data_IF_883054706404
#
_entry.id   IF_883054706404
#
_cell.length_a   1.000
_cell.length_b   1.000
_cell.length_c   1.000
_cell.angle_alpha   90.00
_cell.angle_beta   90.00
_cell.angle_gamma   90.00
#
_symmetry.space_group_name_H-M   'P 1'
#
loop_
_entity.id
_entity.type
_entity.pdbx_description
1 polymer ?
#
# COMPACT_ATOMS: atom_id res chain seq x y z
N UNK A 1 6.01 31.09 2.02
CA UNK A 1 6.06 29.62 1.24
C UNK A 1 5.11 29.31 0.58
N UNK A 2 3.80 29.54 1.20
CA UNK A 2 2.20 29.69 0.14
C UNK A 2 2.19 30.63 -0.79
N UNK A 3 3.60 31.58 -1.26
CA UNK A 3 3.43 32.70 -1.95
C UNK A 3 4.17 32.17 -2.64
N UNK A 4 5.18 31.73 -3.00
CA UNK A 4 6.41 30.69 -3.67
C UNK A 4 5.46 29.87 -4.40
N UNK A 5 4.61 28.97 -3.70
CA UNK A 5 3.94 27.62 -4.25
C UNK A 5 2.71 28.92 -4.65
N UNK A 6 1.96 29.52 -4.85
CA UNK A 6 0.83 30.21 -5.50
C UNK A 6 1.21 30.42 -6.88
N UNK A 7 2.70 31.54 -6.84
CA UNK A 7 3.75 32.04 -8.01
C UNK A 7 4.42 30.98 -8.63
N UNK A 8 4.67 29.81 -8.14
CA UNK A 8 4.77 28.83 -9.11
C UNK A 8 3.71 28.02 -9.82
N UNK A 9 2.84 27.74 -8.78
CA UNK A 9 1.75 27.06 -9.75
C UNK A 9 0.80 28.26 -10.96
N UNK A 10 0.76 29.72 -10.56
CA UNK A 10 0.60 30.67 -11.94
C UNK A 10 1.10 30.67 -13.06
N UNK A 11 3.04 30.33 -12.84
CA UNK A 11 3.91 30.82 -13.72
C UNK A 11 4.34 29.35 -14.36
N UNK A 12 3.77 28.20 -14.38
CA UNK A 12 3.98 26.83 -14.78
C UNK A 12 3.10 26.97 -15.59
N UNK A 13 3.51 25.50 -16.55
CA UNK A 13 3.02 24.69 -17.84
C UNK A 13 1.25 24.36 -17.13
N UNK A 14 0.74 24.34 -17.82
CA UNK A 14 -0.85 23.13 -16.92
C UNK A 14 -0.58 21.83 -17.21
N UNK A 15 0.35 21.43 -17.68
CA UNK A 15 0.91 20.19 -17.29
C UNK A 15 1.77 19.41 -16.51
N UNK A 16 2.18 20.29 -15.87
CA UNK A 16 2.95 20.43 -14.53
C UNK A 16 1.93 20.43 -13.71
N UNK A 17 1.33 21.36 -13.42
CA UNK A 17 -0.04 21.68 -12.45
C UNK A 17 -0.53 20.10 -12.72
N UNK A 18 -0.96 19.31 -13.62
CA UNK A 18 -1.60 18.38 -13.60
C UNK A 18 -1.08 16.79 -13.00
N UNK A 19 0.49 17.26 -13.11
CA UNK A 19 1.53 16.20 -12.40
C UNK A 19 1.37 16.40 -11.20
N UNK A 20 1.96 17.59 -10.53
CA UNK A 20 1.76 17.68 -9.16
C UNK A 20 0.68 17.82 -8.47
N UNK A 21 -0.86 17.87 -9.23
CA UNK A 21 -2.11 17.22 -8.91
C UNK A 21 -2.28 16.05 -8.60
N UNK A 22 -1.70 15.29 -9.67
CA UNK A 22 -1.66 13.57 -9.63
C UNK A 22 -1.07 13.18 -8.77
N UNK A 23 0.41 13.27 -8.51
CA UNK A 23 1.31 13.36 -7.29
C UNK A 23 0.48 13.81 -5.92
N UNK A 24 0.25 14.65 -5.98
CA UNK A 24 -0.56 15.10 -4.24
C UNK A 24 -1.91 13.96 -3.63
N UNK A 25 -2.94 13.55 -5.19
CA UNK A 25 -3.91 12.60 -5.04
C UNK A 25 -3.28 11.54 -4.99
N UNK A 26 -2.10 10.97 -5.18
CA UNK A 26 -1.42 9.33 -5.15
C UNK A 26 -0.26 9.74 -3.77
N UNK A 27 0.00 10.90 -3.06
CA UNK A 27 0.32 10.91 -1.87
C UNK A 27 -0.89 11.39 -0.68
N UNK A 28 -2.16 11.63 -1.09
CA UNK A 28 -3.03 11.50 0.11
C UNK A 28 -4.12 9.82 0.19
N UNK A 29 -3.53 9.49 -1.33
CA UNK A 29 -4.50 7.83 -0.85
C UNK A 29 -3.48 6.76 -0.59
N UNK A 30 -2.17 7.13 -0.39
CA UNK A 30 -1.11 6.81 0.25
C UNK A 30 -0.98 7.04 1.58
N UNK A 31 -1.50 7.92 2.26
CA UNK A 31 -1.66 7.91 3.54
C UNK A 31 -2.85 7.52 3.99
N UNK A 32 -4.15 7.69 3.49
CA UNK A 32 -5.62 6.81 3.62
C UNK A 32 -5.25 5.37 3.76
N UNK A 33 -4.92 4.68 2.98
CA UNK A 33 -4.80 3.26 2.57
C UNK A 33 -4.25 2.82 3.82
N UNK A 34 -2.59 3.38 4.45
CA UNK A 34 -1.70 3.01 4.98
C UNK A 34 -2.74 3.49 6.27
N UNK A 35 -3.28 4.27 7.16
CA UNK A 35 -3.69 4.20 8.06
C UNK A 35 -5.11 3.36 8.32
N UNK A 36 -5.94 3.52 6.98
CA UNK A 36 -6.82 2.60 7.68
C UNK A 36 -6.34 1.13 7.75
N UNK A 37 -5.09 0.58 7.12
CA UNK A 37 -4.83 -1.04 6.77
C UNK A 37 -4.31 -1.00 8.15
N UNK A 38 -3.52 -0.42 8.25
CA UNK A 38 -2.22 -0.71 9.65
C UNK A 38 -3.51 -0.68 10.69
N UNK A 39 -3.95 0.22 11.10
CA UNK A 39 -5.10 -0.10 12.12
C UNK A 39 -5.74 -1.10 11.86
N UNK A 40 -6.73 -1.60 10.93
CA UNK A 40 -7.08 -3.02 11.25
C UNK A 40 -6.30 -4.25 11.26
N UNK A 41 -4.71 -4.31 10.14
CA UNK A 41 -3.95 -5.17 10.48
C UNK A 41 -3.25 -5.70 11.70
N UNK A 42 -3.43 -4.50 12.72
CA UNK A 42 -2.97 -4.28 13.33
C UNK A 42 -3.63 -4.96 15.18
N UNK A 43 -4.82 -4.62 14.61
CA UNK A 43 -6.16 -5.31 15.76
C UNK A 43 -6.35 -6.72 15.47
N UNK A 44 -6.29 -6.82 13.65
CA UNK A 44 -6.62 -8.92 13.73
C UNK A 44 -5.27 -9.36 13.79
N UNK A 45 -3.79 -9.21 13.94
CA UNK A 45 -3.07 -9.39 14.53
C UNK A 45 -2.71 -9.68 15.85
N UNK A 46 -2.72 -8.96 16.75
CA UNK A 46 -3.51 -8.63 18.04
C UNK A 46 -4.57 -10.17 18.76
N UNK A 47 -5.74 -9.65 18.22
CA UNK A 47 -7.04 -10.85 17.84
C UNK A 47 -6.47 -12.39 17.66
N UNK A 48 -5.40 -12.50 16.61
CA UNK A 48 -5.33 -13.58 16.54
C UNK A 48 -3.78 -14.06 16.98
N UNK A 49 -3.20 -13.78 17.59
CA UNK A 49 -1.93 -13.99 18.66
C UNK A 49 -2.40 -14.80 19.97
N UNK A 50 -3.73 -13.54 20.44
CA UNK A 50 -4.43 -13.74 21.66
C UNK A 50 -5.29 -15.17 21.41
N UNK A 51 -5.94 -15.43 20.28
CA UNK A 51 -6.73 -16.43 20.18
C UNK A 51 -5.49 -17.50 20.09
N UNK A 52 -4.79 -17.91 19.32
CA UNK A 52 -3.77 -18.96 19.22
C UNK A 52 -3.14 -19.18 20.81
N UNK A 53 -2.91 -18.25 21.84
CA UNK A 53 -2.47 -18.53 22.95
C UNK A 53 -3.99 -19.27 23.63
N UNK A 54 -4.90 -18.76 23.20
CA UNK A 54 -5.98 -19.41 24.65
C UNK A 54 -6.43 -21.04 24.04
N UNK A 55 -6.14 -21.09 22.81
CA UNK A 55 -5.70 -22.19 21.86
C UNK A 55 -5.19 -23.39 22.57
N UNK A 56 -3.40 -22.94 22.65
CA UNK A 56 -2.87 -23.62 23.16
C UNK A 56 -2.69 -23.99 24.54
N UNK A 57 -3.38 -22.94 25.36
CA UNK A 57 -3.65 -23.06 26.61
C UNK A 57 -5.35 -23.84 26.97
N UNK A 58 -5.85 -24.44 26.10
CA UNK A 58 -6.93 -24.86 26.23
C UNK A 58 -8.68 -24.35 26.19
N UNK A 59 -8.40 -22.86 26.99
CA UNK A 59 -9.19 -22.50 27.02
C UNK A 59 -10.83 -21.88 25.95
N UNK A 60 -10.16 -22.17 25.03
CA UNK A 60 -11.08 -22.07 23.75
C UNK A 60 -10.74 -23.51 22.60
N UNK A 61 -11.71 -23.68 21.97
CA UNK A 61 -11.74 -24.95 20.88
C UNK A 61 -11.90 -24.35 19.37
N UNK A 62 -12.09 -23.02 19.62
CA UNK A 62 -11.96 -22.37 18.14
C UNK A 62 -11.68 -21.17 18.10
N UNK A 63 -10.91 -20.65 17.09
CA UNK A 63 -10.28 -18.80 17.69
C UNK A 63 -11.96 -17.84 16.75
N UNK A 64 -11.76 -17.16 17.36
CA UNK A 64 -12.95 -16.51 16.56
C UNK A 64 -13.21 -15.90 15.56
N UNK A 65 -12.40 -15.53 14.97
CA UNK A 65 -12.34 -15.19 13.06
C UNK A 65 -13.18 -16.44 12.53
N UNK A 66 -12.69 -17.65 13.33
CA UNK A 66 -13.65 -18.45 12.44
C UNK A 66 -14.83 -18.87 12.81
N UNK A 67 -15.46 -18.18 13.66
CA UNK A 67 -16.84 -17.89 13.18
C UNK A 67 -17.90 -17.20 12.68
N UNK A 68 -16.92 -16.12 11.86
CA UNK A 68 -17.21 -15.65 10.83
C UNK A 68 -17.63 -16.57 9.51
N UNK A 69 -16.75 -17.88 9.47
CA UNK A 69 -16.71 -18.13 8.30
C UNK A 69 -17.55 -19.41 8.72
N UNK A 70 -17.63 -20.05 9.96
CA UNK A 70 -19.24 -20.93 10.27
C UNK A 70 -20.09 -20.54 10.22
N UNK A 71 -20.49 -19.51 10.00
CA UNK A 71 -21.65 -18.85 9.77
C UNK A 71 -21.84 -18.83 8.16
N UNK A 72 -21.00 -19.18 7.22
CA UNK A 72 -21.65 -19.14 5.95
C UNK A 72 -21.20 -20.67 5.43
N UNK A 73 -20.60 -21.39 6.40
CA UNK A 73 -20.34 -22.69 5.55
C UNK A 73 -21.33 -23.71 6.90
N UNK A 74 -22.35 -23.68 6.92
CA UNK A 74 -23.44 -24.65 7.98
C UNK A 74 -22.77 -26.44 7.94
N UNK A 75 -21.88 -26.77 7.51
CA UNK A 75 -20.96 -28.13 7.38
C UNK A 75 -20.49 -28.15 9.29
N UNK A 76 -20.26 -28.98 9.25
CA UNK A 76 -19.32 -29.65 10.55
C UNK A 76 -17.38 -29.01 10.17
N UNK A 77 -17.08 -28.48 11.13
CA UNK A 77 -15.36 -28.09 10.86
C UNK A 77 -15.06 -28.93 10.20
N UNK A 78 -14.80 -29.40 9.02
CA UNK A 78 -13.99 -30.23 8.12
C UNK A 78 -12.57 -29.59 7.87
N UNK A 79 -11.10 -30.48 7.31
CA UNK A 79 -10.16 -29.69 7.46
C UNK A 79 -10.03 -28.94 6.37
N UNK A 80 -10.53 -28.81 5.29
CA UNK A 80 -10.92 -27.89 3.80
C UNK A 80 -11.39 -26.83 4.26
N UNK A 81 -12.36 -26.29 5.22
CA UNK A 81 -12.99 -25.32 5.85
C UNK A 81 -11.51 -24.30 6.46
N UNK A 82 -11.23 -24.83 7.46
CA UNK A 82 -10.04 -24.75 8.05
C UNK A 82 -9.26 -24.04 6.65
N UNK A 83 -8.42 -24.63 5.98
CA UNK A 83 -7.53 -24.21 4.77
C UNK A 83 -8.80 -23.01 4.22
N UNK A 84 -9.38 -23.11 3.87
CA UNK A 84 -10.29 -21.79 3.26
C UNK A 84 -10.34 -20.98 4.41
N UNK A 85 -10.75 -20.87 5.50
CA UNK A 85 -10.70 -19.79 6.82
C UNK A 85 -9.37 -19.05 6.50
N UNK A 86 -8.30 -19.85 6.38
CA UNK A 86 -6.84 -19.26 6.71
C UNK A 86 -6.06 -18.59 5.36
N UNK A 87 -7.03 -19.25 4.16
CA UNK A 87 -7.11 -18.32 3.10
C UNK A 87 -7.53 -17.33 2.81
N UNK A 88 -8.83 -16.86 3.49
CA UNK A 88 -9.64 -15.78 3.65
C UNK A 88 -8.98 -14.62 4.02
N UNK A 89 -9.09 -14.59 5.87
CA UNK A 89 -7.94 -13.86 6.84
C UNK A 89 -6.65 -13.52 5.37
N UNK A 90 -6.03 -14.12 4.89
CA UNK A 90 -5.03 -14.11 4.40
C UNK A 90 -5.31 -13.25 2.84
N UNK A 91 -5.98 -13.16 2.26
CA UNK A 91 -6.42 -12.91 1.55
C UNK A 91 -6.80 -11.30 1.59
N UNK A 92 -7.38 -11.44 2.58
CA UNK A 92 -8.30 -10.09 3.42
C UNK A 92 -7.30 -9.24 4.20
N UNK A 93 -6.37 -9.76 4.20
CA UNK A 93 -4.92 -9.25 5.09
C UNK A 93 -4.20 -8.46 4.11
N UNK A 94 -4.12 -9.29 2.78
CA UNK A 94 -3.31 -8.32 1.73
C UNK A 94 -3.92 -7.57 0.95
N UNK A 95 -4.92 -7.13 0.70
CA UNK A 95 -6.09 -5.91 0.34
C UNK A 95 -5.06 -4.78 0.57
N UNK A 96 -5.13 -3.49 -0.37
CA UNK A 96 -4.16 -2.28 -0.33
C UNK A 96 -2.58 -2.44 -0.52
N UNK A 97 -2.08 -3.28 -0.39
CA UNK A 97 -0.88 -3.66 -0.94
C UNK A 97 -0.66 -3.38 -1.86
N UNK A 98 -1.25 -4.17 -2.82
CA UNK A 98 -1.05 -4.04 -4.21
C UNK A 98 -0.89 -2.04 -4.40
N UNK A 99 -1.91 -1.68 -4.34
CA UNK A 99 -2.34 -0.01 -4.55
C UNK A 99 -1.23 0.49 -3.77
N UNK A 100 -0.34 0.26 -3.02
CA UNK A 100 1.05 1.18 -2.19
C UNK A 100 2.02 0.36 -3.31
N UNK A 101 1.91 -0.70 -3.85
CA UNK A 101 2.96 -1.16 -4.57
C UNK A 101 3.28 -0.20 -5.86
N UNK A 102 1.89 -0.37 -6.75
CA UNK A 102 1.74 0.57 -8.09
C UNK A 102 2.79 1.89 -7.16
N UNK A 103 1.47 2.49 -6.46
CA UNK A 103 2.32 4.46 -5.99
C UNK A 103 3.81 4.11 -5.87
N UNK A 104 4.28 3.29 -5.46
CA UNK A 104 5.32 3.40 -5.18
C UNK A 104 6.31 3.17 -6.01
N UNK A 105 5.75 2.35 -7.13
CA UNK A 105 6.40 1.87 -9.11
C UNK A 105 6.73 3.14 -9.86
N UNK A 106 5.19 3.91 -9.73
CA UNK A 106 4.66 4.60 -10.94
C UNK A 106 5.34 6.23 -10.57
N UNK A 107 5.08 6.27 -8.88
CA UNK A 107 5.23 8.23 -9.06
C UNK A 107 6.27 8.73 -9.68
N UNK A 108 7.66 7.73 -8.95
CA UNK A 108 8.87 8.49 -10.04
C UNK A 108 8.86 8.70 -11.20
N UNK A 109 8.19 7.86 -12.12
CA UNK A 109 7.78 7.65 -13.57
C UNK A 109 6.93 9.37 -13.83
N UNK A 110 5.85 9.33 -12.86
CA UNK A 110 5.17 10.59 -12.89
C UNK A 110 5.79 11.84 -13.45
N UNK A 111 6.38 12.12 -12.13
CA UNK A 111 7.62 12.91 -11.82
C UNK A 111 8.50 12.81 -13.23
N UNK A 112 8.82 12.37 -13.41
CA UNK A 112 10.01 12.08 -14.41
C UNK A 112 9.29 12.42 -15.94
N UNK A 113 7.74 12.28 -16.24
CA UNK A 113 7.13 12.54 -17.05
C UNK A 113 7.08 14.38 -16.70
N UNK A 114 6.38 14.49 -16.30
CA UNK A 114 6.65 16.31 -15.52
C UNK A 114 7.60 16.60 -16.42
N UNK A 115 8.69 16.30 -15.97
CA UNK A 115 10.05 17.28 -16.43
C UNK A 115 10.47 16.85 -17.37
N UNK A 116 10.34 16.06 -18.15
CA UNK A 116 10.67 15.44 -19.63
C UNK A 116 9.86 16.63 -20.68
N UNK A 117 8.64 17.13 -20.48
CA UNK A 117 7.33 17.61 -21.12
C UNK A 117 7.91 19.43 -20.13
N UNK A 118 8.44 19.21 -19.63
CA UNK A 118 8.72 21.01 -19.01
C UNK A 118 9.89 21.55 -19.81
N UNK A 119 10.87 20.24 -19.80
CA UNK A 119 12.26 20.50 -20.40
C UNK A 119 11.94 20.77 -22.08
N UNK A 120 10.71 19.88 -22.65
CA UNK A 120 10.57 20.20 -23.94
C UNK A 120 9.73 21.12 -24.34
N UNK A 121 8.84 21.78 -23.32
CA UNK A 121 8.45 23.19 -23.66
C UNK A 121 9.28 24.18 -23.30
N UNK A 122 10.39 24.21 -22.68
CA UNK A 122 11.30 24.97 -22.22
C UNK A 122 12.04 25.16 -23.77
N UNK A 123 12.69 24.35 -24.53
CA UNK A 123 13.42 24.02 -26.02
C UNK A 123 12.67 24.50 -26.88
N UNK A 124 11.60 25.00 -27.04
CA UNK A 124 10.79 24.83 -27.88
C UNK A 124 10.12 26.58 -27.80
N UNK A 125 10.71 27.51 -26.50
CA UNK A 125 10.56 28.61 -26.58
C UNK A 125 12.13 29.20 -27.44
N UNK A 126 13.07 28.65 -26.79
CA UNK A 126 14.21 28.88 -27.62
C UNK A 126 14.28 28.39 -29.19
N UNK A 127 13.27 27.58 -29.04
CA UNK A 127 13.57 27.71 -31.21
C UNK A 127 12.66 28.31 -31.89
N UNK A 128 11.74 28.77 -30.96
CA UNK A 128 10.86 29.75 -31.91
C UNK A 128 10.94 31.37 -32.30
N UNK A 129 11.95 31.86 -31.61
CA UNK A 129 12.33 33.21 -31.42
C UNK A 129 13.70 33.70 -32.16
N UNK A 130 13.59 34.39 -33.48
CA UNK A 130 14.61 35.50 -34.19
C UNK A 130 14.88 35.96 -32.93
N UNK A 131 16.15 35.95 -32.27
CA UNK A 131 17.44 36.54 -31.60
C UNK A 131 17.10 36.09 -30.35
N UNK A 132 18.58 35.68 -29.61
CA UNK A 132 19.63 35.75 -28.41
C UNK A 132 18.20 35.55 -27.41
N UNK A 133 17.82 34.33 -26.81
CA UNK A 133 16.91 34.00 -25.75
C UNK A 133 18.23 33.97 -24.65
N UNK A 134 18.31 34.53 -23.80
CA UNK A 134 18.69 34.18 -22.76
C UNK A 134 19.13 33.01 -21.66
N UNK A 135 20.34 32.32 -21.54
CA UNK A 135 19.71 31.59 -20.30
C UNK A 135 18.90 31.94 -19.74
N UNK A 136 19.60 33.02 -18.74
CA UNK A 136 18.70 33.41 -17.68
C UNK A 136 16.74 33.55 -18.13
N UNK A 137 16.61 33.42 -18.93
CA UNK A 137 15.11 33.08 -19.01
C UNK A 137 14.54 31.59 -19.24
N UNK A 138 15.61 30.70 -19.00
CA UNK A 138 15.41 29.24 -19.27
C UNK A 138 15.41 28.71 -18.27
N UNK A 139 16.54 29.04 -17.04
CA UNK A 139 16.66 28.66 -16.29
C UNK A 139 15.80 28.52 -14.58
N UNK A 140 15.09 29.19 -14.98
CA UNK A 140 14.36 29.23 -13.92
C UNK A 140 13.22 28.21 -14.88
N UNK A 141 12.86 27.45 -15.70
CA UNK A 141 11.86 27.14 -16.02
C UNK A 141 12.40 25.50 -15.96
N UNK A 142 13.77 24.89 -15.91
CA UNK A 142 14.52 23.76 -16.08
C UNK A 142 14.14 24.06 -14.67
N UNK A 143 14.53 24.68 -13.42
CA UNK A 143 14.54 24.31 -12.00
C UNK A 143 13.17 24.01 -11.73
N UNK A 144 12.04 24.73 -12.06
CA UNK A 144 10.39 24.32 -12.28
C UNK A 144 10.19 22.99 -12.56
N UNK A 145 10.68 22.19 -13.67
CA UNK A 145 10.93 20.62 -13.95
C UNK A 145 11.17 20.16 -13.30
N UNK A 146 12.65 20.35 -12.38
CA UNK A 146 13.34 19.76 -11.39
C UNK A 146 11.71 18.93 -10.08
N UNK A 147 11.11 20.01 -9.98
CA UNK A 147 10.01 20.16 -8.80
C UNK A 147 9.54 19.15 -8.86
N UNK A 148 8.52 18.42 -10.22
CA UNK A 148 8.17 17.46 -10.16
C UNK A 148 8.68 15.95 -9.76
N UNK A 149 9.95 15.58 -10.08
CA UNK A 149 11.02 14.87 -10.27
C UNK A 149 11.03 14.47 -8.77
N UNK A 150 11.26 15.87 -7.73
CA UNK A 150 11.50 15.63 -6.52
C UNK A 150 9.95 15.17 -5.91
N UNK A 151 8.67 15.47 -6.67
CA UNK A 151 7.59 15.74 -5.71
C UNK A 151 7.37 13.98 -5.97
N UNK A 152 7.45 13.27 -7.33
CA UNK A 152 7.15 11.83 -7.88
C UNK A 152 8.32 11.26 -6.61
N UNK A 153 9.42 11.47 -6.37
CA UNK A 153 10.14 10.54 -5.28
C UNK A 153 10.06 10.81 -3.88
N UNK A 154 9.37 12.04 -3.51
CA UNK A 154 8.73 11.92 -2.41
C UNK A 154 7.07 11.39 -2.32
N UNK A 155 6.68 11.32 -2.87
CA UNK A 155 5.19 10.53 -3.35
C UNK A 155 5.80 8.77 -3.05
N UNK A 156 6.87 8.71 -3.75
CA UNK A 156 7.03 7.25 -3.59
C UNK A 156 7.86 6.49 -2.56
N UNK A 157 8.83 7.27 -1.75
CA UNK A 157 9.49 6.46 -0.68
C UNK A 157 8.43 6.24 0.53
N UNK A 158 7.64 6.94 0.83
CA UNK A 158 6.64 6.75 1.52
C UNK A 158 5.45 5.43 1.05
N UNK A 159 5.24 5.66 -0.12
CA UNK A 159 4.31 4.45 -0.32
C UNK A 159 5.36 3.39 -0.36
N UNK A 160 6.00 2.76 -0.72
CA UNK A 160 7.08 1.93 -0.61
C UNK A 160 7.78 1.50 1.02
N UNK A 161 8.02 2.66 1.67
CA UNK A 161 8.12 1.97 3.04
C UNK A 161 6.65 1.55 3.55
N UNK A 162 5.86 2.02 3.04
CA UNK A 162 3.99 1.53 4.17
C UNK A 162 3.96 0.10 3.25
N UNK A 163 4.19 0.09 1.83
CA UNK A 163 4.09 -1.00 1.61
C UNK A 163 5.19 -2.23 2.41
N UNK A 164 6.10 -2.28 2.69
CA UNK A 164 6.95 -3.26 3.32
C UNK A 164 6.14 -3.19 4.60
N UNK A 165 6.06 -2.47 5.58
CA UNK A 165 5.40 -2.75 6.90
C UNK A 165 4.06 -3.17 6.89
N UNK A 166 3.02 -2.94 6.24
CA UNK A 166 1.48 -3.54 5.88
C UNK A 166 2.35 -4.69 5.47
N UNK A 167 3.03 -5.11 4.46
CA UNK A 167 3.06 -6.67 3.86
C UNK A 167 3.94 -7.41 4.75
N UNK A 168 4.81 -6.74 6.17
CA UNK A 168 5.32 -7.49 7.12
C UNK A 168 4.74 -7.82 8.23
N UNK A 169 3.07 -6.81 8.62
CA UNK A 169 2.68 -7.17 9.21
C UNK A 169 1.36 -8.43 8.99
N UNK A 170 0.79 -8.39 7.96
CA UNK A 170 0.65 -9.60 6.81
C UNK A 170 1.21 -11.08 7.13
N UNK A 171 2.09 -11.14 6.77
CA UNK A 171 3.36 -12.16 7.06
C UNK A 171 3.53 -12.95 8.23
N UNK A 172 3.13 -12.06 9.52
CA UNK A 172 3.65 -12.03 10.92
C UNK A 172 2.06 -12.77 11.11
N UNK A 173 0.76 -12.43 10.32
CA UNK A 173 -0.66 -12.70 10.72
C UNK A 173 -0.90 -13.84 9.79
N UNK A 174 0.43 -14.44 8.47
CA UNK A 174 -0.17 -15.84 8.28
C UNK A 174 1.15 -17.06 8.94
N UNK A 175 1.77 -16.41 9.96
CA UNK A 175 2.55 -17.75 10.66
C UNK A 175 1.77 -17.85 11.83
N UNK A 176 0.95 -16.65 12.39
CA UNK A 176 -0.13 -16.84 13.45
C UNK A 176 -1.15 -17.90 13.10
N UNK A 177 -2.03 -17.95 11.87
CA UNK A 177 -2.96 -18.66 11.05
C UNK A 177 -2.47 -19.84 10.81
N UNK A 178 -1.31 -19.80 10.60
CA UNK A 178 -0.55 -21.73 10.05
C UNK A 178 -0.27 -22.23 11.52
N UNK A 179 0.05 -21.24 12.78
CA UNK A 179 0.15 -22.23 13.71
C UNK A 179 -1.25 -22.35 14.23
N UNK A 180 -2.06 -21.86 14.61
CA UNK A 180 -3.44 -22.26 14.53
C UNK A 180 -4.11 -23.41 13.78
N UNK A 181 -3.76 -23.36 12.65
CA UNK A 181 -4.76 -24.35 11.58
C UNK A 181 -3.62 -25.91 12.04
N UNK A 182 -2.26 -25.72 11.84
CA UNK A 182 -1.55 -26.92 13.04
C UNK A 182 -1.96 -27.64 14.02
N UNK A 183 -2.33 -26.76 14.98
CA UNK A 183 -2.76 -27.03 16.23
C UNK A 183 -3.84 -27.99 16.01
N UNK A 184 -5.06 -27.06 14.87
CA UNK A 184 -6.10 -27.85 15.14
C UNK A 184 -6.39 -28.64 14.90
N UNK A 185 -5.30 -29.25 13.58
CA UNK A 185 -5.32 -30.33 13.09
C UNK A 185 -4.77 -31.32 13.27
N UNK A 186 -3.70 -31.06 14.20
CA UNK A 186 -3.17 -31.91 14.98
C UNK A 186 -4.16 -32.98 16.17
N UNK A 187 -5.25 -32.17 16.84
CA UNK A 187 -6.39 -32.45 18.01
C UNK A 187 -7.16 -33.24 17.16
N UNK A 188 -7.73 -32.93 15.65
CA UNK A 188 -8.49 -33.63 14.83
C UNK A 188 -8.21 -34.96 14.54
N UNK A 189 -6.95 -35.45 14.31
CA UNK A 189 -6.63 -36.63 13.45
C UNK A 189 -6.06 -37.53 15.07
N UNK A 190 -5.98 -37.10 15.98
CA UNK A 190 -5.53 -37.49 16.93
C UNK A 190 -6.74 -37.98 17.67
N UNK A 191 -8.00 -37.55 17.92
CA UNK A 191 -9.50 -37.61 17.95
C UNK A 191 -10.06 -38.57 17.01
N UNK A 192 -9.74 -38.78 16.04
CA UNK A 192 -10.22 -39.85 15.25
C UNK A 192 -9.64 -41.09 15.38
N UNK A 193 -7.94 -41.03 15.58
CA UNK A 193 -7.17 -42.34 15.93
C UNK A 193 -7.72 -43.11 17.55
N UNK A 194 -8.29 -42.07 18.39
CA UNK A 194 -8.82 -42.83 19.35
C UNK A 194 -10.58 -43.22 19.54
N UNK A 195 -10.86 -43.37 17.67
CA UNK A 195 -12.27 -43.68 17.75
C UNK A 195 -12.23 -45.25 17.31
N UNK A 196 -10.86 -45.95 17.34
CA UNK A 196 -10.88 -46.87 16.48
C UNK A 196 -10.26 -48.51 17.95
#
# INVERSE_FOLDING_TARGET
MLELILNFLHNSSTISVIVLCWLAFYLFLTLWTFFYRFSQLLKSNKEENQSLNSLIAGDIKLPQSMNAIKGILQDEVNKEVMHIWKQKLLQDSSKGLTLLAIVASTAPFVGLFGTVVEILEAFSYLGGGEGKVAFDTVAPVISKALIATAAGILTAIPAYSFHLILKRKCYELNIVLQMQLDYLLSKKDYSQQLRF
#
